data_IF_294929362146
#
_entry.id   IF_294929362146
#
_cell.length_a   1.000
_cell.length_b   1.000
_cell.length_c   1.000
_cell.angle_alpha   90.00
_cell.angle_beta   90.00
_cell.angle_gamma   90.00
#
_symmetry.space_group_name_H-M   'P 1'
#
loop_
_entity.id
_entity.type
_entity.pdbx_description
1 polymer ?
#
# COMPACT_ATOMS: atom_id res chain seq x y z
N UNK A 1 16.60 0.85 8.70
CA UNK A 1 15.62 -0.87 7.83
C UNK A 1 14.46 -0.94 7.39
N UNK A 2 14.06 -1.20 6.22
CA UNK A 2 13.59 -1.04 5.12
C UNK A 2 12.23 -1.60 4.97
N UNK A 3 11.79 -1.73 6.15
CA UNK A 3 10.15 -2.12 6.66
C UNK A 3 9.51 -1.52 7.83
N UNK A 4 8.39 -1.06 7.05
CA UNK A 4 7.51 -0.32 8.30
C UNK A 4 6.82 -1.83 9.17
N UNK A 5 7.44 -3.27 9.02
CA UNK A 5 6.75 -3.79 9.65
C UNK A 5 6.99 -3.78 11.55
N UNK A 6 6.65 -3.83 11.81
CA UNK A 6 6.49 -3.84 13.42
C UNK A 6 7.23 -5.09 14.12
N UNK A 7 7.87 -4.61 15.04
CA UNK A 7 9.09 -5.60 15.48
C UNK A 7 8.73 -5.88 16.87
N UNK A 8 8.58 -6.70 17.56
CA UNK A 8 7.70 -7.12 19.16
C UNK A 8 9.23 -7.62 20.13
N UNK A 9 9.30 -7.25 21.18
CA UNK A 9 10.19 -8.13 21.91
C UNK A 9 8.95 -9.38 22.94
N UNK A 10 9.55 -10.65 22.64
CA UNK A 10 8.67 -11.62 23.00
C UNK A 10 9.67 -12.33 23.96
N UNK A 11 9.45 -12.63 25.23
CA UNK A 11 10.37 -14.12 25.82
C UNK A 11 11.76 -12.90 25.72
N UNK A 12 12.28 -11.91 25.84
CA UNK A 12 13.77 -11.36 25.58
C UNK A 12 14.08 -11.05 23.82
N UNK A 13 13.44 -12.16 23.21
CA UNK A 13 13.90 -12.12 21.34
C UNK A 13 13.03 -10.84 20.57
N UNK A 14 13.66 -10.45 19.60
CA UNK A 14 13.01 -9.79 18.70
C UNK A 14 12.44 -10.91 17.75
N UNK A 15 10.74 -10.37 17.57
CA UNK A 15 9.80 -10.98 16.99
C UNK A 15 9.25 -10.16 15.88
N UNK A 16 9.67 -10.33 14.17
CA UNK A 16 8.64 -9.20 13.92
C UNK A 16 7.50 -9.71 13.64
N UNK A 17 6.31 -9.15 13.59
CA UNK A 17 4.71 -9.30 13.73
C UNK A 17 4.32 -9.59 11.74
N UNK A 18 5.02 -10.50 11.37
CA UNK A 18 4.92 -10.78 10.07
C UNK A 18 4.88 -12.01 9.68
N UNK A 19 4.12 -12.85 9.01
CA UNK A 19 3.91 -14.30 8.14
C UNK A 19 4.00 -14.20 7.04
N UNK A 20 4.40 -15.44 6.09
CA UNK A 20 4.33 -15.47 5.03
C UNK A 20 3.92 -17.03 4.73
N UNK A 21 3.78 -17.26 3.09
CA UNK A 21 3.21 -18.92 2.87
C UNK A 21 4.62 -19.18 2.70
N UNK A 22 5.41 -20.40 2.97
CA UNK A 22 6.54 -21.04 2.69
C UNK A 22 6.57 -21.57 1.05
N UNK A 23 5.90 -21.26 0.51
CA UNK A 23 6.13 -21.62 -0.59
C UNK A 23 6.37 -20.96 -1.78
N UNK A 24 7.26 -20.25 -1.64
CA UNK A 24 7.99 -19.52 -2.53
C UNK A 24 9.42 -18.68 -1.89
N UNK A 25 9.90 -18.40 -2.54
CA UNK A 25 11.33 -17.09 -2.28
C UNK A 25 10.48 -16.27 -1.05
N UNK A 26 11.36 -15.93 -0.36
CA UNK A 26 10.99 -15.08 0.95
C UNK A 26 10.91 -14.16 0.66
N UNK A 27 10.12 -13.21 1.34
CA UNK A 27 9.83 -11.96 0.85
C UNK A 27 11.38 -11.14 1.00
N UNK A 28 11.85 -9.86 0.60
CA UNK A 28 12.66 -9.12 0.15
C UNK A 28 13.50 -9.07 1.94
N UNK A 29 12.30 -8.49 2.41
CA UNK A 29 13.25 -8.21 4.21
C UNK A 29 13.89 -9.47 4.98
N UNK A 30 13.07 -10.43 4.43
CA UNK A 30 13.52 -12.31 5.35
C UNK A 30 13.07 -11.92 6.73
N UNK A 31 11.84 -11.40 6.94
CA UNK A 31 11.40 -11.05 8.66
C UNK A 31 9.97 -11.83 8.82
N UNK A 32 9.98 -12.36 10.04
CA UNK A 32 8.40 -13.16 10.21
C UNK A 32 9.17 -14.34 10.06
N UNK A 33 7.71 -15.15 10.28
CA UNK A 33 7.60 -16.53 10.32
C UNK A 33 7.39 -17.42 8.78
N UNK A 34 7.68 -18.23 8.62
CA UNK A 34 7.13 -19.00 7.77
C UNK A 34 5.92 -19.68 7.62
N UNK A 35 4.96 -19.86 7.01
CA UNK A 35 3.97 -20.80 7.01
C UNK A 35 3.60 -22.37 5.95
N UNK A 36 4.04 -23.43 6.46
CA UNK A 36 3.71 -23.93 5.47
C UNK A 36 2.29 -24.70 5.29
N UNK A 37 1.59 -24.33 4.51
CA UNK A 37 0.47 -24.92 3.93
C UNK A 37 -0.41 -23.43 3.60
N UNK A 38 -1.60 -23.92 3.81
CA UNK A 38 -3.09 -22.81 3.26
C UNK A 38 -3.07 -22.40 5.03
N UNK A 39 -2.90 -20.98 4.48
CA UNK A 39 -3.46 -19.52 5.83
C UNK A 39 -4.69 -19.37 5.38
N UNK A 40 -5.17 -19.72 7.01
CA UNK A 40 -6.90 -18.72 7.38
C UNK A 40 -6.38 -17.50 7.62
N UNK A 41 -7.76 -17.27 7.42
CA UNK A 41 -7.33 -15.30 8.16
C UNK A 41 -7.22 -15.82 10.16
N UNK A 42 -7.42 -15.87 10.45
CA UNK A 42 -7.24 -17.11 11.92
C UNK A 42 -5.72 -16.99 11.96
N UNK A 43 -5.46 -18.16 11.40
CA UNK A 43 -3.95 -17.82 11.49
C UNK A 43 -2.84 -17.38 10.86
N UNK A 44 -3.05 -16.30 10.13
CA UNK A 44 -2.88 -15.42 9.36
C UNK A 44 -2.72 -14.03 10.67
N UNK A 45 -3.73 -13.79 10.96
CA UNK A 45 -3.29 -13.11 12.45
C UNK A 45 -2.89 -13.14 13.33
N UNK A 46 -2.38 -14.55 14.26
CA UNK A 46 -2.19 -15.18 15.39
C UNK A 46 -0.84 -15.01 14.84
N UNK A 47 -0.44 -15.91 14.10
CA UNK A 47 1.12 -16.00 13.32
C UNK A 47 1.91 -14.85 13.39
N UNK A 48 0.97 -13.53 12.67
CA UNK A 48 1.40 -12.51 12.27
C UNK A 48 1.58 -11.07 13.61
N UNK A 49 1.06 -12.03 14.57
CA UNK A 49 0.62 -10.88 15.85
C UNK A 49 -0.28 -9.46 15.95
N UNK A 50 -1.42 -10.03 14.86
CA UNK A 50 -2.10 -8.83 14.69
C UNK A 50 -3.54 -9.25 15.05
N UNK A 51 -3.64 -10.00 15.99
CA UNK A 51 -5.21 -10.31 16.41
C UNK A 51 -5.52 -9.70 17.81
N UNK A 52 -4.64 -8.70 18.15
CA UNK A 52 -5.06 -7.70 18.99
C UNK A 52 -5.76 -7.07 19.13
N UNK A 53 -6.77 -6.59 20.23
CA UNK A 53 -8.06 -5.78 20.50
C UNK A 53 -7.83 -4.76 20.38
N UNK A 54 -8.36 -3.53 19.83
CA UNK A 54 -8.64 -1.92 19.90
C UNK A 54 -10.08 -1.36 20.54
N UNK A 55 -9.42 -0.51 21.36
CA UNK A 55 -10.27 0.16 22.14
C UNK A 55 -10.51 1.85 22.07
N UNK A 56 -11.79 2.44 22.50
CA UNK A 56 -11.38 3.83 22.61
C UNK A 56 -11.19 3.98 23.79
N UNK A 57 -10.56 5.10 24.32
CA UNK A 57 -10.09 5.67 25.51
C UNK A 57 -10.25 7.56 25.04
N UNK A 58 -10.43 7.96 26.59
CA UNK A 58 -10.99 9.39 26.68
C UNK A 58 -9.40 9.77 26.33
N UNK A 59 -9.77 11.38 25.83
CA UNK A 59 -8.19 12.33 25.64
C UNK A 59 -8.08 13.11 26.45
N UNK A 60 -6.79 12.90 27.54
CA UNK A 60 -7.14 14.34 28.33
C UNK A 60 -6.05 15.07 28.21
N UNK A 61 -6.22 16.46 28.13
CA UNK A 61 -4.46 17.37 28.37
C UNK A 61 -4.27 17.34 29.13
N UNK A 62 -2.72 17.61 29.32
CA UNK A 62 -2.12 18.19 30.43
C UNK A 62 -2.20 19.52 31.04
N UNK A 63 -3.35 20.06 32.17
CA UNK A 63 -3.28 21.29 32.54
C UNK A 63 -2.25 21.71 33.24
N UNK A 64 -2.07 22.96 33.24
CA UNK A 64 -0.65 23.44 34.34
C UNK A 64 -1.19 22.65 35.93
N UNK A 65 -2.66 22.69 36.16
CA UNK A 65 -2.86 21.73 37.55
C UNK A 65 -2.10 20.52 37.73
N UNK A 66 -2.69 19.57 36.93
CA UNK A 66 -2.11 18.21 36.56
C UNK A 66 -0.55 18.65 36.66
N UNK A 67 0.02 19.21 35.47
CA UNK A 67 1.88 19.40 35.37
C UNK A 67 2.04 19.71 36.52
N UNK A 68 2.28 20.66 37.48
CA UNK A 68 2.41 20.84 38.86
C UNK A 68 2.45 20.10 39.93
N UNK A 69 1.21 19.07 39.77
CA UNK A 69 1.02 18.39 40.45
C UNK A 69 1.75 17.01 40.40
N UNK A 70 2.32 16.56 39.35
CA UNK A 70 2.77 15.11 38.94
C UNK A 70 4.39 15.78 39.19
N UNK A 71 4.74 17.10 39.23
CA UNK A 71 6.09 17.41 39.49
C UNK A 71 6.32 17.80 41.27
N UNK A 72 5.74 17.86 41.67
CA UNK A 72 5.46 17.82 43.11
C UNK A 72 5.61 16.42 43.81
N UNK A 73 5.39 15.40 42.95
CA UNK A 73 4.88 14.05 43.47
C UNK A 73 3.99 14.05 44.88
N UNK A 74 2.84 14.64 44.95
CA UNK A 74 1.89 14.84 45.70
C UNK A 74 0.61 13.53 45.72
N UNK A 75 0.99 12.99 47.15
CA UNK A 75 -1.02 12.12 46.65
C UNK A 75 -2.13 12.89 46.19
N UNK A 76 -2.52 12.74 45.75
CA UNK A 76 -4.08 12.79 45.23
C UNK A 76 -4.95 12.28 45.36
N UNK A 77 -6.32 13.04 46.52
CA UNK A 77 -7.42 12.55 46.40
C UNK A 77 -8.32 11.53 45.10
N UNK A 78 -9.06 10.45 45.39
CA UNK A 78 -9.50 10.56 44.37
C UNK A 78 -10.73 11.12 43.59
N UNK A 79 -11.04 11.64 44.36
CA UNK A 79 -12.01 12.75 44.46
C UNK A 79 -11.69 14.17 43.42
N UNK A 80 -10.52 14.60 44.06
CA UNK A 80 -9.85 15.88 43.21
C UNK A 80 -9.20 15.38 41.80
N UNK A 81 -8.59 14.09 41.42
CA UNK A 81 -8.28 13.80 40.74
C UNK A 81 -9.35 13.63 39.37
N UNK A 82 -10.58 12.76 40.01
CA UNK A 82 -11.84 12.88 39.30
C UNK A 82 -12.40 14.26 38.46
N UNK A 83 -12.14 15.31 39.46
CA UNK A 83 -12.80 16.18 39.07
C UNK A 83 -11.68 17.08 38.09
N UNK A 84 -10.63 17.06 38.16
CA UNK A 84 -9.14 17.55 37.84
C UNK A 84 -9.22 16.72 36.03
N UNK A 85 -9.38 15.82 35.91
CA UNK A 85 -9.36 14.91 34.67
C UNK A 85 -10.75 15.48 34.30
N UNK A 86 -12.06 15.51 34.46
CA UNK A 86 -12.97 16.25 33.86
C UNK A 86 -12.88 17.47 33.30
N UNK A 87 -12.02 18.65 33.86
CA UNK A 87 -11.75 19.45 33.42
C UNK A 87 -10.67 19.41 32.28
N UNK A 88 -10.03 18.15 32.46
CA UNK A 88 -8.59 18.37 31.43
C UNK A 88 -9.47 17.53 30.40
N UNK A 89 -10.26 17.00 30.05
CA UNK A 89 -11.34 16.28 29.05
C UNK A 89 -11.67 16.66 27.56
N UNK A 90 -10.34 16.55 26.65
CA UNK A 90 -10.65 16.67 25.26
C UNK A 90 -11.80 16.50 24.41
N UNK A 91 -13.16 17.16 24.40
CA UNK A 91 -14.36 16.37 23.95
C UNK A 91 -14.04 16.45 22.81
N UNK A 92 -15.19 15.56 22.08
CA UNK A 92 -15.00 15.10 20.98
C UNK A 92 -13.83 14.28 20.21
N UNK A 93 -13.18 13.75 20.94
CA UNK A 93 -11.83 13.31 20.82
C UNK A 93 -11.73 11.81 21.62
N UNK A 94 -11.25 10.96 20.92
CA UNK A 94 -10.72 9.84 21.63
C UNK A 94 -9.65 8.88 21.08
N UNK A 95 -8.77 8.09 21.43
CA UNK A 95 -7.64 7.59 21.79
C UNK A 95 -7.79 6.34 21.03
N UNK A 96 -7.73 5.93 20.23
CA UNK A 96 -7.81 4.09 19.76
C UNK A 96 -6.64 3.64 20.84
N UNK A 97 -6.81 2.86 21.35
CA UNK A 97 -5.85 2.37 22.14
C UNK A 97 -5.36 0.49 21.78
N UNK A 98 -4.36 -0.28 21.48
CA UNK A 98 -3.96 -1.15 21.67
C UNK A 98 -3.75 -1.96 22.93
N UNK A 99 -4.34 -2.52 23.52
CA UNK A 99 -4.99 -3.56 24.20
C UNK A 99 -3.75 -4.43 24.93
N UNK A 100 -3.62 -5.17 24.17
CA UNK A 100 -1.78 -6.00 24.77
C UNK A 100 -0.88 -5.48 24.60
N UNK A 101 -0.59 -4.15 24.01
CA UNK A 101 0.55 -3.24 24.77
C UNK A 101 0.05 -2.11 25.91
N UNK A 102 -0.95 -1.77 26.08
CA UNK A 102 -1.59 -0.65 26.12
C UNK A 102 -1.15 0.54 25.54
N UNK A 103 -0.79 0.98 24.66
CA UNK A 103 -0.21 1.54 23.80
C UNK A 103 -1.10 2.22 22.82
N UNK A 104 -1.58 3.56 22.65
CA UNK A 104 -2.27 5.03 21.81
C UNK A 104 -1.82 4.39 20.67
N UNK A 105 -2.75 4.35 19.20
CA UNK A 105 -2.57 4.06 17.84
C UNK A 105 -3.04 5.55 17.29
N UNK A 106 -3.66 5.90 17.94
CA UNK A 106 -4.08 7.57 17.23
C UNK A 106 -5.00 8.22 18.04
N UNK A 107 -5.62 9.10 17.35
CA UNK A 107 -6.35 10.38 17.87
C UNK A 107 -7.77 10.63 16.98
N UNK A 108 -8.43 9.95 17.22
CA UNK A 108 -10.18 10.19 16.51
C UNK A 108 -10.97 10.71 16.77
N UNK A 109 -12.02 10.86 16.09
CA UNK A 109 -12.97 11.65 16.15
C UNK A 109 -13.89 10.72 17.05
N UNK A 110 -15.27 11.37 17.55
CA UNK A 110 -15.93 10.44 18.49
C UNK A 110 -16.87 9.71 17.97
N UNK A 111 -17.31 10.30 16.68
CA UNK A 111 -17.70 9.55 15.50
C UNK A 111 -17.05 8.20 14.87
N UNK A 112 -16.01 8.28 15.43
CA UNK A 112 -15.01 7.18 14.61
C UNK A 112 -15.57 5.60 15.09
N UNK A 113 -15.37 5.05 14.20
CA UNK A 113 -15.93 3.25 14.33
C UNK A 113 -14.91 2.38 14.16
N UNK A 114 -14.27 1.98 15.65
CA UNK A 114 -13.10 0.78 15.88
C UNK A 114 -14.19 -0.21 15.06
N UNK A 115 -12.70 -0.78 14.15
CA UNK A 115 -13.37 -2.41 13.73
C UNK A 115 -12.51 -3.45 13.94
N UNK A 116 -12.36 -4.18 14.58
CA UNK A 116 -11.26 -5.04 14.89
C UNK A 116 -11.04 -5.68 14.14
N UNK A 117 -9.78 -6.42 14.21
CA UNK A 117 -8.65 -7.00 12.99
C UNK A 117 -9.65 -8.08 12.50
N UNK A 118 -9.80 -8.98 13.34
CA UNK A 118 -11.01 -10.21 13.26
C UNK A 118 -11.83 -9.94 11.97
N UNK A 119 -12.78 -8.90 12.90
CA UNK A 119 -13.71 -8.17 12.03
C UNK A 119 -13.78 -7.86 10.36
N UNK A 120 -12.78 -6.98 10.36
CA UNK A 120 -12.20 -6.52 9.01
C UNK A 120 -11.52 -7.83 8.19
N UNK A 121 -11.24 -8.66 8.55
CA UNK A 121 -10.18 -9.73 7.13
C UNK A 121 -11.13 -11.31 7.53
N UNK A 122 -12.23 -10.96 8.53
CA UNK A 122 -13.35 -12.14 8.36
C UNK A 122 -13.72 -12.80 6.96
N UNK A 123 -13.96 -11.84 6.02
CA UNK A 123 -14.73 -11.98 4.99
C UNK A 123 -13.82 -12.94 3.93
N UNK A 124 -12.42 -12.54 4.20
CA UNK A 124 -11.52 -13.09 3.27
C UNK A 124 -11.83 -14.87 3.27
N UNK A 125 -12.14 -15.19 4.78
CA UNK A 125 -11.98 -16.20 4.22
C UNK A 125 -12.83 -17.33 3.82
N UNK A 126 -14.05 -16.56 3.45
CA UNK A 126 -15.02 -16.63 2.37
C UNK A 126 -14.49 -16.94 1.34
N UNK A 127 -13.76 -15.92 0.54
CA UNK A 127 -13.19 -15.73 -0.89
C UNK A 127 -11.96 -16.88 -1.39
N UNK A 128 -11.37 -16.66 0.13
CA UNK A 128 -10.06 -17.81 0.29
C UNK A 128 -10.70 -19.37 0.05
N UNK A 129 -11.74 -19.58 0.62
CA UNK A 129 -11.98 -21.12 0.86
C UNK A 129 -13.31 -21.40 -0.06
N UNK A 130 -13.76 -20.73 -0.79
CA UNK A 130 -15.37 -20.90 -1.49
C UNK A 130 -15.11 -22.06 -2.99
N UNK A 131 -13.94 -22.53 -2.87
CA UNK A 131 -14.05 -23.55 -4.13
C UNK A 131 -12.64 -23.95 -4.64
N UNK A 132 -12.93 -24.68 -5.35
CA UNK A 132 -12.35 -25.70 -6.81
C UNK A 132 -10.86 -24.56 -7.17
N UNK A 133 -9.87 -24.69 -6.70
CA UNK A 133 -8.83 -24.36 -7.72
C UNK A 133 -8.64 -23.20 -8.37
N UNK A 134 -9.69 -22.28 -8.34
CA UNK A 134 -9.57 -20.87 -9.08
C UNK A 134 -9.81 -20.20 -7.38
N UNK A 135 -9.88 -20.32 -6.33
CA UNK A 135 -9.80 -19.16 -5.14
C UNK A 135 -8.44 -18.43 -4.80
N UNK A 136 -8.30 -17.22 -4.49
CA UNK A 136 -7.07 -16.54 -3.89
C UNK A 136 -6.42 -17.75 -2.81
N UNK A 137 -5.09 -17.77 -2.11
CA UNK A 137 -4.67 -18.00 -1.66
C UNK A 137 -4.04 -17.04 -0.40
N UNK A 138 -4.28 -17.08 1.05
CA UNK A 138 -3.58 -16.51 1.36
C UNK A 138 -2.16 -16.35 1.15
N UNK A 139 -1.22 -15.44 1.17
CA UNK A 139 -0.03 -15.35 0.96
C UNK A 139 1.07 -14.67 1.79
N UNK A 140 0.50 -13.48 2.18
CA UNK A 140 1.30 -12.97 3.59
C UNK A 140 -0.15 -12.06 4.68
N UNK A 141 0.53 -12.14 5.89
CA UNK A 141 -0.36 -10.91 6.77
C UNK A 141 0.66 -10.25 7.38
N UNK A 142 0.82 -9.05 7.76
CA UNK A 142 1.90 -8.24 8.76
C UNK A 142 0.82 -6.72 9.46
N UNK A 143 2.08 -6.69 10.40
CA UNK A 143 1.15 -5.24 11.49
C UNK A 143 2.19 -4.52 10.86
N UNK A 144 2.11 -3.09 10.39
CA UNK A 144 2.88 -1.73 10.27
C UNK A 144 2.54 -0.74 11.55
N UNK A 145 4.07 -0.15 11.32
CA UNK A 145 4.25 0.96 12.58
C UNK A 145 4.20 0.24 14.48
N UNK A 146 3.61 0.83 14.86
CA UNK A 146 3.13 0.14 15.90
C UNK A 146 1.80 -0.70 16.65
N UNK A 147 0.89 -0.68 15.27
CA UNK A 147 -0.23 -1.63 15.20
C UNK A 147 -1.33 -0.68 14.68
N UNK A 148 -1.06 0.28 13.71
CA UNK A 148 -1.91 1.42 13.18
C UNK A 148 -2.25 1.01 12.63
N UNK A 149 -1.66 0.23 11.67
CA UNK A 149 -2.22 -0.77 10.50
C UNK A 149 -2.15 -1.78 10.20
N UNK A 150 -2.93 -3.18 9.80
CA UNK A 150 -2.68 -4.09 9.30
C UNK A 150 -3.08 -4.12 8.13
N UNK A 151 -2.34 -5.81 7.81
CA UNK A 151 -2.47 -5.97 6.34
C UNK A 151 -2.42 -7.55 6.01
N UNK A 152 -3.54 -8.11 5.22
CA UNK A 152 -3.15 -9.34 4.39
C UNK A 152 -3.59 -9.50 2.84
N UNK A 153 -2.95 -10.51 2.19
CA UNK A 153 -2.17 -10.22 1.12
C UNK A 153 -2.86 -11.70 0.93
N UNK A 154 -3.54 -12.08 -0.25
CA UNK A 154 -4.00 -13.07 -1.38
C UNK A 154 -3.54 -12.95 -2.99
N UNK A 155 -3.21 -14.05 -2.88
CA UNK A 155 -2.38 -14.25 -4.67
C UNK A 155 -3.84 -15.27 -4.88
N UNK A 156 -4.21 -14.50 -6.22
CA UNK A 156 -5.16 -15.73 -7.00
C UNK A 156 -3.65 -16.51 -7.97
N UNK A 157 -4.77 -17.67 -7.96
CA UNK A 157 -4.07 -19.03 -8.73
C UNK A 157 -3.61 -18.30 -10.44
N UNK A 158 -4.36 -17.78 -11.01
CA UNK A 158 -4.06 -17.27 -12.42
C UNK A 158 -3.16 -16.41 -12.61
N UNK A 159 -2.74 -16.00 -13.47
CA UNK A 159 -1.31 -15.76 -13.51
C UNK A 159 -1.64 -15.06 -15.14
N UNK A 160 -1.43 -13.38 -15.44
CA UNK A 160 -1.67 -13.21 -16.44
C UNK A 160 -0.58 -12.71 -17.57
N UNK A 161 -0.59 -13.43 -18.55
CA UNK A 161 0.75 -13.82 -19.57
C UNK A 161 0.68 -12.79 -20.29
N UNK A 162 1.06 -11.44 -20.27
CA UNK A 162 1.71 -10.23 -21.28
C UNK A 162 2.50 -10.55 -22.52
N UNK A 163 3.07 -11.91 -22.91
CA UNK A 163 3.66 -12.28 -24.18
C UNK A 163 3.15 -13.12 -24.65
N UNK A 164 3.52 -14.10 -25.88
CA UNK A 164 3.54 -15.19 -26.73
C UNK A 164 4.04 -16.36 -26.09
N UNK A 165 5.39 -15.46 -25.40
CA UNK A 165 6.06 -16.91 -24.84
C UNK A 165 5.74 -17.36 -23.84
N UNK A 166 5.17 -16.75 -22.71
CA UNK A 166 4.76 -16.28 -21.23
C UNK A 166 5.82 -16.29 -20.31
N UNK A 167 6.89 -15.65 -21.28
CA UNK A 167 8.00 -15.20 -20.05
C UNK A 167 7.56 -14.26 -19.22
N UNK A 168 6.75 -13.25 -19.82
CA UNK A 168 6.44 -12.13 -19.42
C UNK A 168 4.77 -12.17 -18.29
N UNK A 169 4.78 -12.17 -17.06
CA UNK A 169 3.79 -12.78 -16.28
C UNK A 169 4.02 -11.46 -15.29
N UNK A 170 2.54 -11.82 -15.21
CA UNK A 170 1.74 -10.94 -14.03
C UNK A 170 0.64 -11.83 -12.75
N UNK A 171 1.14 -11.61 -12.09
CA UNK A 171 0.64 -12.41 -10.66
C UNK A 171 -0.61 -11.19 -10.15
N UNK A 172 -1.60 -11.93 -10.00
CA UNK A 172 -2.72 -10.88 -9.30
C UNK A 172 -2.80 -11.49 -7.50
N UNK A 173 -3.36 -9.97 -6.97
CA UNK A 173 -2.99 -9.72 -5.77
C UNK A 173 -4.25 -9.64 -5.24
N UNK A 174 -4.69 -9.68 -4.09
CA UNK A 174 -5.70 -9.08 -3.74
C UNK A 174 -4.86 -8.41 -2.44
N UNK A 175 -5.06 -6.89 -1.83
CA UNK A 175 -4.47 -6.55 -0.90
C UNK A 175 -5.77 -6.03 0.40
N UNK A 176 -5.63 -6.73 1.76
CA UNK A 176 -6.76 -6.09 2.10
C UNK A 176 -5.92 -5.26 3.15
N UNK A 177 -6.68 -3.83 3.82
CA UNK A 177 -5.91 -3.61 5.26
C UNK A 177 -6.99 -2.81 6.42
N UNK A 178 -6.48 -2.46 7.70
CA UNK A 178 -6.95 -1.43 7.76
C UNK A 178 -6.25 -0.56 8.73
N UNK A 179 -6.62 0.06 9.56
CA UNK A 179 -6.15 1.53 10.04
C UNK A 179 -7.26 1.70 11.35
N UNK A 180 -6.45 2.02 12.26
CA UNK A 180 -6.29 2.36 13.74
C UNK A 180 -6.13 3.71 14.16
N UNK A 181 -5.68 4.56 13.25
CA UNK A 181 -5.14 6.12 13.55
C UNK A 181 -5.92 6.88 12.81
N UNK A 182 -6.78 6.53 12.33
CA UNK A 182 -8.04 7.62 11.48
C UNK A 182 -7.34 8.42 10.26
N UNK A 183 -6.41 7.66 9.78
CA UNK A 183 -5.72 7.95 8.63
C UNK A 183 -6.25 7.30 7.43
N UNK A 184 -6.79 6.24 7.83
CA UNK A 184 -7.34 4.71 6.55
C UNK A 184 -8.67 4.34 6.94
N UNK A 185 -8.62 3.41 5.96
CA UNK A 185 -9.79 2.98 6.12
C UNK A 185 -10.04 1.79 5.95
N UNK A 186 -11.02 0.03 6.07
CA UNK A 186 -10.73 -0.85 5.66
C UNK A 186 -10.96 -0.88 3.80
N UNK A 187 -9.72 -1.39 3.17
CA UNK A 187 -10.12 -1.49 2.29
C UNK A 187 -9.49 -3.19 1.78
N UNK A 188 -9.93 -3.39 0.29
CA UNK A 188 -9.78 -4.19 -0.46
C UNK A 188 -9.79 -3.98 -1.44
N UNK A 189 -8.55 -4.32 -2.01
CA UNK A 189 -7.40 -4.05 -3.66
C UNK A 189 -7.15 -5.26 -4.07
N UNK A 190 -7.64 -4.93 -5.63
CA UNK A 190 -6.79 -5.98 -6.57
C UNK A 190 -5.18 -4.72 -7.21
N UNK A 191 -4.45 -5.93 -6.92
CA UNK A 191 -3.16 -4.87 -7.71
C UNK A 191 -2.47 -6.24 -8.29
N UNK A 192 -1.98 -5.85 -9.34
CA UNK A 192 -1.08 -6.58 -10.08
C UNK A 192 0.79 -5.86 -9.42
N UNK A 193 1.35 -7.41 -9.65
CA UNK A 193 3.22 -7.28 -9.21
C UNK A 193 3.43 -8.40 -10.51
N UNK A 194 4.39 -7.68 -11.17
CA UNK A 194 5.34 -8.59 -12.76
C UNK A 194 6.25 -8.80 -11.80
N UNK A 195 6.13 -10.39 -12.18
CA UNK A 195 7.00 -11.43 -11.58
C UNK A 195 8.62 -11.51 -11.75
N UNK A 196 8.62 -10.46 -12.83
CA UNK A 196 10.02 -10.65 -13.42
C UNK A 196 11.06 -9.41 -13.31
N UNK A 197 10.31 -8.17 -13.03
CA UNK A 197 10.96 -7.10 -12.50
C UNK A 197 10.28 -7.02 -10.89
N UNK A 198 9.66 -7.80 -10.57
CA UNK A 198 8.96 -7.27 -8.84
C UNK A 198 8.19 -5.86 -9.24
N UNK A 199 7.75 -5.27 -10.36
CA UNK A 199 7.32 -4.56 -10.42
C UNK A 199 5.98 -4.37 -9.84
N UNK A 200 5.03 -3.36 -9.31
CA UNK A 200 3.86 -3.39 -8.73
C UNK A 200 3.77 -2.48 -9.75
N UNK A 201 2.42 -2.89 -11.22
CA UNK A 201 2.75 -2.31 -12.05
C UNK A 201 0.66 -1.38 -11.25
N UNK A 202 0.91 -0.13 -10.63
CA UNK A 202 -0.53 0.85 -10.21
C UNK A 202 -0.18 1.33 -11.61
N UNK A 203 -0.94 1.22 -12.66
CA UNK A 203 -1.52 1.47 -13.87
C UNK A 203 -2.50 2.27 -13.73
N UNK A 204 -2.75 2.90 -13.49
CA UNK A 204 -4.31 3.76 -13.17
C UNK A 204 -5.40 3.53 -14.41
N UNK A 205 -6.03 2.89 -14.41
CA UNK A 205 -6.72 2.16 -15.26
C UNK A 205 -8.13 3.33 -15.51
N UNK A 206 -7.64 4.17 -15.81
CA UNK A 206 -8.76 5.40 -16.45
C UNK A 206 -8.96 6.27 -15.02
N UNK A 207 -9.19 7.95 -15.41
CA UNK A 207 -9.54 8.53 -15.08
C UNK A 207 -11.09 8.92 -14.38
N UNK A 208 -11.95 7.25 -13.94
CA UNK A 208 -12.72 7.32 -13.36
C UNK A 208 -13.47 6.29 -12.62
N UNK A 209 -12.12 5.20 -12.46
CA UNK A 209 -12.37 4.14 -11.92
C UNK A 209 -11.86 3.74 -10.70
N UNK A 210 -12.66 3.22 -9.61
CA UNK A 210 -12.38 2.71 -8.29
C UNK A 210 -12.16 1.14 -8.72
N UNK A 211 -12.08 0.70 -10.11
CA UNK A 211 -12.12 -0.48 -10.84
C UNK A 211 -11.70 -1.69 -9.62
N UNK A 212 -10.75 -1.68 -8.77
CA UNK A 212 -9.97 -2.31 -8.50
C UNK A 212 -10.05 -1.93 -6.53
N UNK A 213 -10.96 -1.28 -6.29
CA UNK A 213 -10.98 -0.88 -4.39
C UNK A 213 -12.35 -1.06 -3.62
N UNK A 214 -12.29 -1.69 -3.05
CA UNK A 214 -13.79 -1.27 -2.29
C UNK A 214 -12.89 -0.92 -0.63
N UNK A 215 -13.79 0.47 -0.52
CA UNK A 215 -13.29 1.28 1.15
C UNK A 215 -14.13 1.48 1.85
N UNK A 216 -14.22 1.35 2.85
CA UNK A 216 -14.90 1.54 4.05
C UNK A 216 -14.63 2.43 5.14
N UNK A 217 -14.79 3.74 5.35
CA UNK A 217 -14.55 4.42 6.56
C UNK A 217 -15.12 4.04 7.33
N UNK A 218 -14.02 4.64 8.42
CA UNK A 218 -14.21 4.03 9.87
C UNK A 218 -15.44 5.28 10.62
N UNK A 219 -16.28 4.82 10.03
CA UNK A 219 -17.44 5.76 10.77
C UNK A 219 -18.79 5.08 11.76
N UNK A 220 -19.46 5.70 12.47
CA UNK A 220 -20.32 4.76 13.85
C UNK A 220 -21.38 3.67 13.08
N UNK A 221 -21.65 4.17 12.11
CA UNK A 221 -22.60 2.53 11.11
C UNK A 221 -21.62 1.83 10.54
N UNK A 222 -19.97 1.30 10.75
CA UNK A 222 -19.25 0.47 9.92
C UNK A 222 -19.33 -0.42 10.15
N UNK A 223 -19.60 -0.88 11.36
CA UNK A 223 -20.18 -2.37 11.77
C UNK A 223 -21.22 -3.25 11.10
N UNK A 224 -22.31 -1.92 10.95
CA UNK A 224 -23.29 -2.54 10.61
C UNK A 224 -23.48 -3.06 8.90
N UNK A 225 -22.20 -2.35 8.35
CA UNK A 225 -22.34 -2.29 6.47
C UNK A 225 -21.21 -3.54 6.62
N UNK A 226 -20.43 -4.07 7.65
CA UNK A 226 -19.60 -5.06 7.60
C UNK A 226 -20.64 -6.73 7.76
N UNK A 227 -21.13 -6.67 8.76
CA UNK A 227 -22.24 -7.63 8.59
C UNK A 227 -23.13 -7.84 7.91
N UNK A 228 -23.35 -6.49 6.81
CA UNK A 228 -24.01 -6.52 5.52
C UNK A 228 -23.21 -7.17 4.69
N UNK A 229 -21.91 -7.08 4.83
CA UNK A 229 -21.13 -8.04 3.77
C UNK A 229 -20.95 -9.01 4.14
N UNK A 230 -21.14 -9.29 5.36
CA UNK A 230 -20.75 -10.88 6.28
C UNK A 230 -21.92 -11.94 5.58
N UNK A 231 -23.38 -10.92 5.88
CA UNK A 231 -24.26 -11.52 5.29
C UNK A 231 -24.82 -11.92 3.91
N UNK A 232 -23.88 -11.09 2.76
CA UNK A 232 -23.88 -11.15 1.50
C UNK A 232 -23.02 -11.71 1.15
N UNK A 233 -22.31 -12.58 2.23
CA UNK A 233 -20.91 -12.75 1.74
C UNK A 233 -20.47 -13.00 0.01
N UNK A 234 -21.40 -14.04 -0.54
CA UNK A 234 -21.45 -14.55 -1.58
C UNK A 234 -21.45 -13.09 -2.67
N UNK A 235 -22.51 -12.37 -2.32
CA UNK A 235 -22.01 -10.78 -3.45
C UNK A 235 -20.90 -10.17 -3.23
N UNK A 236 -20.05 -9.70 -2.26
CA UNK A 236 -19.03 -9.84 -1.82
C UNK A 236 -17.26 -10.36 -2.49
N UNK A 237 -17.89 -11.80 -2.52
CA UNK A 237 -16.75 -12.62 -3.46
C UNK A 237 -17.15 -12.30 -4.69
N UNK A 238 -18.28 -12.40 -5.12
CA UNK A 238 -18.92 -12.31 -6.41
C UNK A 238 -17.97 -10.71 -7.15
N UNK A 239 -18.67 -9.58 -6.11
CA UNK A 239 -17.86 -8.44 -6.54
C UNK A 239 -16.30 -8.16 -6.69
N UNK A 240 -15.88 -9.04 -5.77
CA UNK A 240 -14.35 -9.11 -6.04
C UNK A 240 -13.88 -9.67 -7.08
N UNK A 241 -14.40 -10.76 -7.05
CA UNK A 241 -14.32 -11.64 -8.34
C UNK A 241 -14.39 -10.73 -9.76
N UNK A 242 -15.50 -10.27 -9.72
CA UNK A 242 -15.42 -9.25 -11.10
C UNK A 242 -14.54 -8.37 -11.05
N UNK A 243 -14.23 -7.74 -9.88
CA UNK A 243 -13.07 -6.57 -9.98
C UNK A 243 -12.29 -7.05 -10.27
N UNK A 244 -11.72 -8.08 -10.16
CA UNK A 244 -10.81 -9.06 -10.88
C UNK A 244 -11.06 -8.92 -12.49
N UNK A 245 -11.50 -9.86 -12.56
CA UNK A 245 -12.15 -10.12 -14.38
C UNK A 245 -11.41 -8.71 -14.92
N UNK A 246 -12.81 -7.66 -14.55
CA UNK A 246 -12.51 -6.11 -14.54
C UNK A 246 -11.08 -5.58 -15.25
N UNK A 247 -10.52 -6.02 -14.15
CA UNK A 247 -9.23 -5.63 -13.75
C UNK A 247 -8.01 -6.06 -14.77
N UNK A 248 -8.49 -7.39 -15.08
CA UNK A 248 -7.19 -8.28 -15.88
C UNK A 248 -7.67 -7.69 -17.03
N UNK A 249 -9.14 -7.76 -17.83
CA UNK A 249 -9.44 -7.37 -19.23
C UNK A 249 -9.00 -5.97 -19.45
N UNK A 250 -9.03 -5.05 -18.56
CA UNK A 250 -8.41 -3.75 -18.49
C UNK A 250 -6.98 -3.53 -18.41
N UNK A 251 -6.01 -4.43 -17.90
CA UNK A 251 -4.91 -4.40 -17.60
C UNK A 251 -3.90 -5.10 -19.50
N UNK A 252 -4.82 -6.18 -19.38
CA UNK A 252 -3.66 -6.77 -20.52
C UNK A 252 -4.43 -5.51 -22.02
N UNK A 253 -5.21 -5.14 -22.13
CA UNK A 253 -5.87 -4.52 -23.68
C UNK A 253 -5.09 -3.09 -23.13
N UNK A 254 -4.78 -2.68 -21.96
CA UNK A 254 -3.66 -1.31 -21.51
C UNK A 254 -1.99 -2.05 -21.90
N UNK A 255 -1.93 -3.20 -22.14
CA UNK A 255 -0.26 -3.65 -22.16
C UNK A 255 -0.69 -4.03 -23.97
N UNK A 256 -1.22 -3.99 -24.58
CA UNK A 256 -1.24 -4.21 -25.99
C UNK A 256 -1.47 -3.40 -26.44
N UNK A 257 -2.08 -2.30 -25.75
CA UNK A 257 -1.91 -0.60 -26.71
C UNK A 257 -0.93 -0.17 -26.24
N UNK A 258 -0.59 -0.15 -25.37
CA UNK A 258 1.18 0.16 -24.74
C UNK A 258 2.24 -0.42 -26.05
N UNK A 259 2.24 -2.01 -26.21
CA UNK A 259 3.14 -2.26 -27.00
C UNK A 259 2.80 -2.18 -28.25
N UNK A 260 2.32 -1.68 -28.64
CA UNK A 260 1.73 -1.12 -30.28
C UNK A 260 2.02 0.40 -30.44
N UNK A 261 2.13 1.01 -29.20
CA UNK A 261 3.08 2.64 -29.46
C UNK A 261 4.41 2.89 -29.97
N UNK A 262 4.91 3.28 -30.72
CA UNK A 262 6.09 3.07 -31.10
C UNK A 262 6.25 4.67 -30.86
N UNK A 263 7.40 5.10 -29.75
CA UNK A 263 8.05 6.29 -29.69
C UNK A 263 9.44 6.44 -30.63
N UNK A 264 10.05 7.12 -30.74
CA UNK A 264 10.89 7.68 -31.40
C UNK A 264 11.31 8.36 -30.24
N UNK A 265 13.54 8.48 -30.12
CA UNK A 265 14.11 8.42 -29.14
C UNK A 265 13.57 10.17 -28.66
N UNK A 266 13.65 11.09 -29.62
CA UNK A 266 13.05 12.63 -29.18
C UNK A 266 12.47 12.53 -28.22
N UNK A 267 10.78 11.53 -28.67
CA UNK A 267 9.56 11.78 -27.69
C UNK A 267 9.61 10.83 -26.78
N UNK A 268 10.21 10.49 -26.84
CA UNK A 268 10.86 9.34 -25.28
C UNK A 268 10.94 10.53 -24.39
N UNK A 269 12.45 11.14 -25.11
CA UNK A 269 12.99 12.22 -23.78
C UNK A 269 12.22 13.45 -23.76
N UNK A 270 11.27 14.13 -25.18
CA UNK A 270 10.32 15.00 -24.23
C UNK A 270 9.24 14.13 -22.95
N UNK A 271 8.42 13.26 -23.35
CA UNK A 271 7.92 12.78 -22.55
C UNK A 271 8.58 12.60 -21.24
N UNK A 272 9.62 12.09 -21.13
CA UNK A 272 10.71 11.40 -19.77
C UNK A 272 10.81 12.99 -19.54
N UNK A 273 11.31 13.86 -20.00
CA UNK A 273 11.47 15.61 -19.55
C UNK A 273 10.04 15.89 -18.71
N UNK A 274 9.07 15.74 -19.35
CA UNK A 274 7.46 16.45 -19.25
C UNK A 274 7.36 15.90 -17.39
N UNK A 275 7.55 14.60 -17.36
CA UNK A 275 7.20 13.93 -16.53
C UNK A 275 8.04 14.14 -14.97
N UNK A 276 9.65 14.27 -15.09
CA UNK A 276 10.80 14.02 -14.36
C UNK A 276 11.10 15.69 -14.16
N UNK A 277 11.06 16.73 -14.97
CA UNK A 277 11.78 17.92 -14.78
C UNK A 277 10.78 19.08 -14.03
N UNK A 278 11.15 19.79 -13.30
CA UNK A 278 10.21 20.89 -12.63
C UNK A 278 9.53 21.83 -13.67
N UNK A 279 8.21 22.62 -13.59
CA UNK A 279 8.25 22.92 -14.95
C UNK A 279 8.80 24.32 -15.32
N UNK A 280 9.63 25.21 -14.08
CA UNK A 280 10.77 25.87 -14.94
C UNK A 280 12.17 25.09 -15.82
N UNK A 281 12.81 24.02 -15.18
CA UNK A 281 13.77 23.27 -15.52
C UNK A 281 12.75 22.65 -17.22
N UNK A 282 11.83 22.16 -17.26
CA UNK A 282 10.86 22.19 -18.26
C UNK A 282 10.64 23.37 -19.34
N UNK A 283 10.79 24.28 -18.87
CA UNK A 283 10.60 25.22 -20.09
C UNK A 283 11.82 25.68 -20.62
N UNK A 284 13.13 25.36 -19.66
CA UNK A 284 14.42 25.35 -20.26
C UNK A 284 14.63 24.62 -21.54
N UNK A 285 14.60 22.83 -20.57
CA UNK A 285 14.65 22.08 -21.59
C UNK A 285 13.86 22.04 -22.36
N UNK A 286 12.39 22.74 -23.03
CA UNK A 286 12.05 23.15 -24.09
C UNK A 286 12.28 24.06 -25.07
N UNK A 287 13.22 25.44 -24.40
CA UNK A 287 13.86 26.12 -25.49
C UNK A 287 15.09 25.63 -25.79
N UNK A 288 15.86 24.87 -24.96
CA UNK A 288 17.34 24.56 -25.29
C UNK A 288 17.70 23.23 -25.04
N UNK A 289 17.06 22.17 -24.74
CA UNK A 289 17.00 20.67 -24.75
C UNK A 289 18.13 20.75 -23.79
N UNK A 290 18.05 19.45 -23.25
CA UNK A 290 18.63 18.81 -22.00
C UNK A 290 20.13 19.40 -21.79
N UNK A 291 21.27 19.96 -22.23
CA UNK A 291 22.34 20.37 -22.35
C UNK A 291 22.33 21.84 -21.91
N UNK A 292 21.51 22.56 -21.38
CA UNK A 292 21.69 23.98 -21.12
C UNK A 292 21.38 23.78 -19.71
N UNK A 293 22.88 24.42 -19.44
CA UNK A 293 23.26 24.86 -18.13
C UNK A 293 22.16 25.25 -17.02
N UNK A 294 21.45 25.84 -17.55
CA UNK A 294 20.44 26.84 -16.32
C UNK A 294 19.72 25.34 -15.99
N UNK A 295 19.76 24.46 -16.72
CA UNK A 295 19.00 23.50 -15.98
C UNK A 295 19.32 22.57 -14.47
N UNK A 296 18.24 22.63 -13.28
CA UNK A 296 19.56 22.12 -12.26
C UNK A 296 20.13 21.10 -12.81
N UNK A 297 21.00 20.98 -11.85
CA UNK A 297 22.43 19.34 -11.65
C UNK A 297 21.12 18.26 -11.51
N UNK A 298 20.24 18.54 -10.18
CA UNK A 298 19.55 17.57 -9.67
C UNK A 298 18.16 17.07 -10.64
N UNK A 299 17.93 18.06 -11.41
CA UNK A 299 16.89 17.70 -12.86
C UNK A 299 17.27 17.02 -13.87
N UNK A 300 18.42 17.52 -14.13
CA UNK A 300 19.13 16.87 -15.14
C UNK A 300 19.56 15.26 -14.85
N UNK A 301 20.75 15.05 -13.40
CA UNK A 301 20.59 13.94 -13.60
C UNK A 301 19.56 13.01 -13.72
N UNK A 302 18.36 13.52 -12.66
CA UNK A 302 17.45 12.20 -12.56
C UNK A 302 16.82 12.05 -14.15
N UNK A 303 16.49 13.29 -14.86
CA UNK A 303 16.46 12.51 -16.69
C UNK A 303 17.67 11.85 -17.24
N UNK A 304 18.61 12.10 -16.93
CA UNK A 304 19.73 11.21 -17.46
C UNK A 304 19.37 9.73 -17.01
N UNK A 305 19.23 9.64 -15.63
CA UNK A 305 19.32 8.67 -14.93
C UNK A 305 18.28 7.78 -15.02
N UNK A 306 17.24 7.69 -15.34
CA UNK A 306 15.83 7.35 -15.91
C UNK A 306 16.05 6.93 -17.43
N UNK A 307 16.88 7.69 -18.14
CA UNK A 307 17.03 7.52 -19.58
C UNK A 307 18.39 6.34 -19.11
N UNK A 308 18.73 6.22 -18.16
CA UNK A 308 20.03 4.91 -18.69
C UNK A 308 19.61 3.47 -17.95
N UNK A 309 18.55 3.78 -16.83
CA UNK A 309 17.89 2.68 -16.32
C UNK A 309 16.74 2.21 -17.25
N UNK A 310 16.32 3.00 -18.61
CA UNK A 310 15.80 2.25 -19.51
C UNK A 310 16.28 1.55 -20.23
N UNK A 311 17.46 1.34 -20.31
CA UNK A 311 18.55 0.83 -21.33
C UNK A 311 19.04 -0.29 -20.52
N UNK A 312 19.67 -0.25 -19.10
CA UNK A 312 19.92 -1.18 -18.62
C UNK A 312 19.28 -2.19 -17.43
N UNK A 313 18.45 -1.50 -17.23
CA UNK A 313 17.13 -1.66 -15.53
C UNK A 313 17.02 -3.52 -16.31
N UNK A 314 16.63 -3.13 -14.58
CA UNK A 314 16.07 -5.25 -14.94
C UNK A 314 14.59 -5.49 -15.24
N UNK A 315 14.78 -6.22 -16.02
CA UNK A 315 13.25 -6.37 -17.07
C UNK A 315 12.90 -5.74 -18.24
N UNK A 316 14.43 -4.85 -18.62
CA UNK A 316 14.39 -4.26 -20.21
C UNK A 316 14.56 -4.89 -21.11
N UNK A 317 15.15 -5.96 -21.08
CA UNK A 317 15.01 -6.97 -22.14
C UNK A 317 14.08 -7.81 -22.30
N UNK A 318 12.91 -8.05 -21.34
CA UNK A 318 11.41 -8.16 -21.69
C UNK A 318 10.75 -7.58 -22.33
N UNK A 319 10.69 -6.06 -22.74
CA UNK A 319 9.69 -5.66 -23.72
C UNK A 319 10.48 -5.13 -25.18
N UNK A 320 9.43 -5.13 -26.21
CA UNK A 320 10.35 -4.24 -27.66
C UNK A 320 11.42 -3.05 -26.99
N UNK A 321 12.22 -2.61 -27.31
CA UNK A 321 12.71 -1.42 -27.34
C UNK A 321 11.86 -0.48 -27.89
N UNK A 322 11.96 0.96 -27.61
CA UNK A 322 11.23 1.95 -28.52
C UNK A 322 9.78 1.65 -28.35
N UNK A 323 9.32 0.66 -27.41
CA UNK A 323 7.58 1.26 -27.34
C UNK A 323 7.48 1.66 -26.18
N UNK A 324 6.03 2.27 -25.98
CA UNK A 324 5.66 3.02 -24.86
C UNK A 324 5.43 2.20 -23.59
N UNK A 325 4.89 0.68 -23.40
CA UNK A 325 5.64 -0.63 -22.69
C UNK A 325 6.86 -0.48 -22.10
N UNK A 326 8.11 -0.56 -23.01
CA UNK A 326 9.14 -0.62 -22.41
C UNK A 326 9.87 0.70 -21.58
N UNK A 327 9.21 1.89 -22.61
CA UNK A 327 9.42 2.91 -21.59
C UNK A 327 8.80 3.12 -19.94
N UNK A 328 7.65 2.75 -19.63
CA UNK A 328 7.08 2.86 -18.76
C UNK A 328 7.71 1.54 -17.68
N UNK A 329 8.42 0.23 -18.26
CA UNK A 329 8.79 -0.56 -17.39
C UNK A 329 10.18 0.37 -17.04
N UNK A 330 11.00 0.99 -17.54
CA UNK A 330 12.43 1.76 -17.80
C UNK A 330 12.09 2.59 -15.84
N UNK A 331 10.84 3.38 -16.40
CA UNK A 331 10.23 4.84 -15.68
C UNK A 331 9.66 4.01 -14.17
N UNK A 332 9.39 2.89 -14.12
CA UNK A 332 8.77 1.82 -12.51
C UNK A 332 10.35 1.29 -12.26
N UNK A 333 11.04 0.95 -13.13
CA UNK A 333 12.38 0.34 -12.55
C UNK A 333 13.26 1.34 -11.80
N UNK A 334 13.13 2.43 -12.42
CA UNK A 334 13.69 3.68 -11.56
C UNK A 334 13.26 4.19 -10.55
N UNK A 335 12.06 4.48 -9.95
CA UNK A 335 11.47 4.60 -9.43
C UNK A 335 11.31 3.26 -8.09
N UNK A 336 11.31 2.18 -8.76
CA UNK A 336 11.32 0.91 -7.96
C UNK A 336 12.95 0.68 -6.68
N UNK A 337 13.79 0.48 -7.91
CA UNK A 337 15.42 -0.07 -7.79
C UNK A 337 16.15 0.80 -7.53
N UNK A 338 15.86 1.79 -8.21
CA UNK A 338 17.02 2.53 -9.02
C UNK A 338 17.14 4.30 -7.63
N UNK A 339 15.77 4.82 -7.71
CA UNK A 339 15.77 5.77 -7.06
C UNK A 339 16.32 5.65 -5.08
N UNK A 340 16.55 6.41 -5.23
CA UNK A 340 16.85 6.25 -3.47
C UNK A 340 16.15 7.04 -2.24
N UNK A 341 15.37 6.39 -1.64
CA UNK A 341 14.27 6.81 -0.41
C UNK A 341 14.88 7.09 0.65
N UNK A 342 14.66 7.70 1.65
CA UNK A 342 15.06 8.12 3.29
C UNK A 342 14.52 6.98 3.92
N UNK A 343 13.34 6.17 3.66
CA UNK A 343 13.08 5.43 4.33
C UNK A 343 12.00 4.52 3.39
N UNK A 344 11.86 3.19 3.53
CA UNK A 344 10.84 2.52 2.97
C UNK A 344 9.38 2.88 3.20
N UNK A 345 9.10 3.32 4.17
CA UNK A 345 7.91 4.18 4.28
C UNK A 345 7.08 5.41 3.01
N UNK A 346 8.23 6.12 2.99
CA UNK A 346 8.38 7.37 2.29
C UNK A 346 8.45 6.39 0.60
N UNK A 347 9.28 5.29 0.39
CA UNK A 347 9.16 4.80 -1.30
C UNK A 347 7.84 3.84 -1.47
N UNK A 348 6.99 3.36 -0.28
CA UNK A 348 6.07 2.86 -0.27
C UNK A 348 4.74 3.78 -0.78
N UNK A 349 4.53 4.71 0.30
CA UNK A 349 3.89 5.97 -0.03
C UNK A 349 3.85 6.66 -1.75
N UNK A 350 5.28 6.93 -1.84
CA UNK A 350 6.01 7.68 -3.30
C UNK A 350 5.18 6.63 -4.37
N UNK A 351 5.51 5.44 -4.32
CA UNK A 351 4.86 4.43 -5.17
C UNK A 351 3.08 3.94 -5.12
N UNK A 352 2.76 4.26 -4.24
CA UNK A 352 1.14 3.85 -3.68
C UNK A 352 -0.05 4.90 -4.47
N UNK A 353 0.73 6.28 -4.07
CA UNK A 353 -0.21 7.39 -3.86
C UNK A 353 0.28 8.75 -4.32
N UNK A 354 1.59 8.67 -3.98
CA UNK A 354 2.71 9.91 -3.73
C UNK A 354 3.28 9.99 -5.24
N UNK A 355 4.24 10.66 -5.02
CA UNK A 355 4.97 11.42 -6.39
C UNK A 355 5.21 10.20 -7.56
N UNK A 356 5.58 9.40 -7.25
CA UNK A 356 5.96 8.17 -8.41
C UNK A 356 4.68 7.56 -8.74
N UNK A 357 4.13 7.28 -7.85
CA UNK A 357 2.75 6.88 -8.82
C UNK A 357 2.15 7.99 -9.45
N UNK A 358 1.96 9.33 -9.36
CA UNK A 358 1.34 10.69 -10.12
C UNK A 358 2.31 10.57 -11.34
N UNK A 359 3.71 10.57 -11.36
CA UNK A 359 4.63 10.83 -12.62
C UNK A 359 4.55 9.57 -13.41
N UNK A 360 4.05 7.83 -13.02
CA UNK A 360 3.76 6.58 -13.88
C UNK A 360 2.57 7.10 -14.46
N UNK A 361 1.29 7.45 -13.82
CA UNK A 361 0.24 7.94 -14.14
C UNK A 361 0.36 9.18 -15.42
N UNK A 362 1.32 10.20 -15.40
CA UNK A 362 1.30 11.26 -16.31
C UNK A 362 2.15 10.63 -17.38
N UNK A 363 3.13 9.81 -17.21
CA UNK A 363 4.02 9.03 -18.63
C UNK A 363 3.15 8.24 -19.35
N UNK A 364 2.25 7.27 -18.98
CA UNK A 364 1.12 7.08 -19.25
C UNK A 364 0.33 7.81 -20.34
N UNK A 365 -0.80 8.61 -19.82
CA UNK A 365 -1.30 9.51 -20.15
C UNK A 365 -0.79 10.31 -21.23
N UNK A 366 0.25 10.49 -21.12
CA UNK A 366 1.34 11.12 -22.64
C UNK A 366 1.85 9.84 -23.98
N UNK A 367 2.16 8.75 -22.87
CA UNK A 367 2.37 8.36 -24.12
C UNK A 367 0.98 6.95 -25.06
N UNK A 368 -0.19 7.04 -24.43
CA UNK A 368 -1.16 6.88 -24.96
C UNK A 368 -1.86 7.98 -25.87
N UNK A 369 -1.19 9.34 -25.53
CA UNK A 369 -1.92 10.50 -26.58
C UNK A 369 -0.74 10.93 -27.42
N UNK A 370 0.14 9.64 -27.83
CA UNK A 370 1.05 9.97 -29.40
C UNK A 370 0.12 9.46 -30.29
#
# INVERSE_FOLDING_TARGET
MAHNIEIRKINGAEVASFVENGRKERAWHRLGQVFDGELTVKEALELSHADYQVEARNVYALTPAISDLLAQGGMIDADQLSDMMLDALVEGRKATMRMDKSEPLGIVSESYGIVQNRDAFQFIDTLCTGGKGDTPVIECAGVLGHGERVFITAKFPEVIKLDNKGDDRVEMYIVFTTSHDGTGSVNCMVTPIRVVCNNTLNMALGKGGNYGKISLRHTSGIMGRLDLMKKENQVFAYKTLNMFEVYKKSLEQSFEHLRNIRLSQKKLEDIMAEVMLTEGNLKLYREHGIKCEDISSVGRNQLNRVMEVMETGIGQDMGERGTALWAINGLTTYFQNDRNYSSDELKFNSMMTGTAASRLQRAYDLMVAV
#
